data_IF_046160306273
#
_entry.id   IF_046160306273
#
_cell.length_a   1.000
_cell.length_b   1.000
_cell.length_c   1.000
_cell.angle_alpha   90.00
_cell.angle_beta   90.00
_cell.angle_gamma   90.00
#
_symmetry.space_group_name_H-M   'P 1'
#
loop_
_entity.id
_entity.type
_entity.pdbx_description
1 polymer ?
#
# COMPACT_ATOMS: atom_id res chain seq x y z
N UNK A 1 16.52 1.61 24.52
CA UNK A 1 16.03 1.80 22.60
C UNK A 1 14.80 1.62 22.05
N UNK A 2 14.18 2.85 21.76
CA UNK A 2 13.16 2.56 21.37
C UNK A 2 12.77 2.07 19.69
N UNK A 3 11.49 1.10 19.12
CA UNK A 3 11.70 0.82 17.89
C UNK A 3 10.34 0.63 17.26
N UNK A 4 10.03 1.16 16.03
CA UNK A 4 9.01 0.92 15.65
C UNK A 4 8.62 0.99 13.94
N UNK A 5 7.79 0.55 13.63
CA UNK A 5 7.43 -0.15 12.12
C UNK A 5 6.48 0.99 11.73
N UNK A 6 6.66 1.96 10.53
CA UNK A 6 5.50 2.26 9.31
C UNK A 6 5.30 1.66 8.70
N UNK A 7 4.00 1.27 8.42
CA UNK A 7 3.56 0.84 7.50
C UNK A 7 2.98 2.07 6.52
N UNK A 8 3.53 2.20 5.51
CA UNK A 8 3.26 2.91 4.39
C UNK A 8 2.19 2.20 3.39
N UNK A 9 1.22 3.13 2.77
CA UNK A 9 0.06 3.07 1.79
C UNK A 9 1.04 3.28 0.87
N UNK A 10 0.26 3.40 -0.91
CA UNK A 10 0.79 4.13 -2.30
C UNK A 10 1.10 5.03 -1.55
N UNK A 11 3.04 5.48 -1.95
CA UNK A 11 3.51 6.84 -1.83
C UNK A 11 4.49 7.26 -3.36
N UNK A 12 4.07 8.04 -3.44
CA UNK A 12 4.08 8.46 -5.34
C UNK A 12 6.14 8.90 -5.27
N UNK A 13 6.86 7.89 -5.47
CA UNK A 13 7.52 7.66 -5.93
C UNK A 13 8.64 6.96 -6.70
N UNK A 14 9.87 6.73 -7.08
CA UNK A 14 10.41 5.90 -8.21
C UNK A 14 10.70 4.68 -8.06
N UNK A 15 9.83 3.71 -7.04
CA UNK A 15 10.10 2.95 -6.63
C UNK A 15 9.42 1.51 -8.30
N UNK A 16 8.85 2.34 -9.30
CA UNK A 16 8.10 1.81 -10.15
C UNK A 16 8.86 1.67 -11.60
N UNK A 17 9.89 2.39 -11.86
CA UNK A 17 11.00 2.16 -13.01
C UNK A 17 12.10 1.60 -12.17
N UNK A 18 12.36 1.35 -10.86
CA UNK A 18 13.54 1.04 -10.36
C UNK A 18 13.24 -0.60 -10.00
N UNK A 19 11.78 -1.02 -10.24
CA UNK A 19 11.73 -2.34 -10.09
C UNK A 19 12.48 -3.20 -11.17
N UNK A 20 13.45 -4.64 -10.50
CA UNK A 20 13.58 -5.29 -11.88
C UNK A 20 12.55 -6.37 -12.57
N UNK A 21 12.22 -6.56 -13.65
CA UNK A 21 11.44 -7.37 -14.47
C UNK A 21 12.36 -8.78 -14.89
N UNK A 22 11.49 -9.67 -14.88
CA UNK A 22 12.19 -10.90 -15.51
C UNK A 22 10.84 -11.20 -16.36
N UNK A 23 11.53 -12.39 -16.92
CA UNK A 23 10.18 -12.46 -18.22
C UNK A 23 9.02 -13.31 -17.41
N UNK A 24 7.99 -12.96 -17.91
CA UNK A 24 6.77 -13.89 -17.49
C UNK A 24 6.72 -15.08 -18.67
N UNK A 25 5.66 -15.84 -18.64
CA UNK A 25 5.24 -16.96 -19.16
C UNK A 25 4.06 -16.51 -19.48
N UNK A 26 4.13 -16.86 -20.71
CA UNK A 26 3.10 -16.54 -21.40
C UNK A 26 1.39 -16.64 -21.28
N UNK A 27 0.94 -17.99 -20.02
CA UNK A 27 0.33 -18.66 -19.11
C UNK A 27 -0.49 -17.36 -18.26
N UNK A 28 0.71 -16.62 -18.10
CA UNK A 28 0.29 -15.62 -16.97
C UNK A 28 0.35 -14.09 -17.73
N UNK A 29 0.96 -13.82 -19.05
CA UNK A 29 1.01 -12.24 -19.41
C UNK A 29 -0.06 -11.38 -19.21
N UNK A 30 -1.11 -11.66 -19.44
CA UNK A 30 -2.31 -10.83 -19.45
C UNK A 30 -2.55 -10.50 -18.10
N UNK A 31 -2.68 -11.26 -17.04
CA UNK A 31 -3.04 -10.83 -15.73
C UNK A 31 -1.99 -10.18 -15.23
N UNK A 32 -0.37 -10.68 -15.71
CA UNK A 32 0.64 -9.74 -15.20
C UNK A 32 0.68 -8.16 -15.19
N UNK A 33 0.19 -8.03 -17.13
CA UNK A 33 0.14 -7.05 -17.28
C UNK A 33 -0.59 -6.18 -16.96
N UNK A 34 -2.27 -6.45 -16.27
CA UNK A 34 -2.90 -5.55 -16.19
C UNK A 34 -2.59 -5.51 -14.51
N UNK A 35 -2.51 -6.39 -13.90
CA UNK A 35 -1.85 -5.77 -12.17
C UNK A 35 -0.65 -5.20 -12.10
N UNK A 36 0.29 -4.95 -12.97
CA UNK A 36 1.63 -4.12 -13.24
C UNK A 36 1.34 -2.91 -13.35
N UNK A 37 0.32 -2.76 -14.26
CA UNK A 37 -0.15 -1.28 -14.81
C UNK A 37 -1.06 -0.70 -13.43
N UNK A 38 -2.05 -1.10 -12.88
CA UNK A 38 -2.99 -0.42 -11.87
C UNK A 38 -1.94 -0.64 -10.77
N UNK A 39 -0.91 -1.47 -10.34
CA UNK A 39 -0.18 -1.40 -9.56
C UNK A 39 0.84 0.19 -9.56
N UNK A 40 1.20 0.11 -10.41
CA UNK A 40 1.99 1.65 -11.08
C UNK A 40 1.19 2.74 -11.53
N UNK A 41 0.04 2.64 -11.43
CA UNK A 41 -1.08 3.83 -11.26
C UNK A 41 -1.25 4.10 -9.76
N UNK A 42 -1.29 2.99 -9.41
CA UNK A 42 -1.55 3.14 -7.37
C UNK A 42 0.11 4.34 -7.02
N UNK A 43 0.67 3.47 -7.62
CA UNK A 43 2.46 4.30 -6.90
C UNK A 43 1.62 5.68 -7.83
N UNK A 44 1.52 5.92 -8.72
CA UNK A 44 1.72 7.36 -9.81
C UNK A 44 0.87 8.61 -8.86
N UNK A 45 -0.72 7.70 -8.30
CA UNK A 45 -1.64 8.50 -7.54
C UNK A 45 -1.71 8.33 -6.59
N UNK A 46 -0.13 7.89 -5.55
CA UNK A 46 0.04 8.05 -4.16
C UNK A 46 0.31 9.29 -3.22
N UNK A 47 0.28 9.36 -1.94
CA UNK A 47 0.86 10.03 -1.48
C UNK A 47 2.18 10.64 -1.79
N UNK A 48 2.31 12.24 -1.77
CA UNK A 48 3.60 13.20 -1.61
C UNK A 48 4.27 12.29 -0.88
N UNK A 49 5.87 12.00 -1.37
CA UNK A 49 6.95 11.82 0.01
C UNK A 49 6.73 12.63 1.31
N UNK A 50 7.03 13.97 0.73
CA UNK A 50 7.39 14.93 1.80
C UNK A 50 6.22 14.82 3.01
N UNK A 51 4.65 14.43 3.02
CA UNK A 51 3.98 14.23 4.13
C UNK A 51 4.18 13.21 5.14
N UNK A 52 5.19 11.89 4.55
CA UNK A 52 5.92 10.93 5.43
C UNK A 52 6.67 11.41 5.84
N UNK A 53 7.70 12.52 5.33
CA UNK A 53 8.42 12.96 6.10
C UNK A 53 8.10 14.20 7.48
N UNK A 54 6.97 14.71 7.10
CA UNK A 54 5.99 15.50 8.34
C UNK A 54 5.52 15.01 9.41
N UNK A 55 4.22 13.74 8.75
CA UNK A 55 4.34 12.63 9.47
C UNK A 55 5.47 12.01 10.57
N UNK A 56 6.66 11.53 9.84
CA UNK A 56 7.78 10.88 10.69
C UNK A 56 8.35 12.36 11.79
N UNK A 57 8.45 13.15 11.65
CA UNK A 57 8.72 14.37 12.20
C UNK A 57 7.85 14.10 13.57
N UNK A 58 6.74 14.74 13.14
CA UNK A 58 5.37 13.90 14.09
C UNK A 58 5.82 12.97 15.06
N UNK A 59 6.13 11.91 14.49
CA UNK A 59 6.59 10.81 15.52
C UNK A 59 7.37 11.07 16.42
N UNK A 60 8.50 11.64 15.53
CA UNK A 60 9.62 12.01 16.54
C UNK A 60 9.39 12.99 17.60
N UNK A 61 8.96 13.57 18.00
CA UNK A 61 8.40 14.65 19.08
C UNK A 61 7.44 13.60 20.12
N UNK A 62 7.30 12.46 19.81
CA UNK A 62 6.43 11.37 21.22
C UNK A 62 7.48 11.29 21.82
N UNK A 63 6.97 11.03 23.15
CA UNK A 63 7.67 10.65 24.20
C UNK A 63 7.71 9.38 24.57
N UNK A 64 6.72 8.88 23.97
CA UNK A 64 6.60 6.86 23.65
C UNK A 64 5.78 6.80 22.37
N UNK A 65 6.35 5.55 21.86
CA UNK A 65 6.45 5.11 20.99
C UNK A 65 5.45 3.85 20.98
N UNK A 66 4.70 3.36 20.00
CA UNK A 66 3.86 2.34 19.40
C UNK A 66 4.79 1.30 18.18
N UNK A 67 4.93 0.03 18.64
CA UNK A 67 5.16 -0.33 17.65
C UNK A 67 5.13 -0.67 16.62
N UNK A 68 3.84 -0.64 15.98
CA UNK A 68 3.01 0.34 14.55
C UNK A 68 2.85 1.57 14.30
N UNK A 69 3.10 2.38 13.64
CA UNK A 69 2.59 3.35 12.67
C UNK A 69 1.96 3.14 11.37
N UNK A 70 0.76 3.71 10.93
CA UNK A 70 0.38 3.52 9.88
C UNK A 70 0.14 5.21 8.66
N UNK A 71 0.62 5.19 7.81
CA UNK A 71 0.65 6.41 7.04
C UNK A 71 0.19 5.84 5.72
N UNK A 72 -1.10 6.66 4.79
CA UNK A 72 -2.01 6.19 3.84
C UNK A 72 -2.99 6.79 3.37
N UNK A 73 -3.71 6.54 2.57
CA UNK A 73 -5.54 6.54 2.63
C UNK A 73 -6.58 6.02 3.39
N UNK A 74 -7.10 6.64 3.97
CA UNK A 74 -8.26 6.16 4.74
C UNK A 74 -8.13 4.45 4.64
N UNK A 75 -8.76 4.39 3.18
CA UNK A 75 -8.92 2.77 2.79
C UNK A 75 -7.90 1.74 3.25
N UNK A 76 -6.79 2.33 2.74
CA UNK A 76 -5.50 1.44 2.77
C UNK A 76 -5.54 1.16 4.38
N UNK A 77 -5.48 2.23 5.32
CA UNK A 77 -5.37 2.08 6.45
C UNK A 77 -6.40 0.98 7.48
N UNK A 78 -7.27 1.16 6.79
CA UNK A 78 -8.66 0.43 7.77
C UNK A 78 -8.98 -1.12 6.95
N UNK A 79 -8.16 -1.44 5.92
CA UNK A 79 -8.35 -2.30 4.66
C UNK A 79 -7.63 -3.43 5.43
N UNK A 80 -6.85 -3.74 6.94
CA UNK A 80 -6.08 -4.78 7.84
C UNK A 80 -7.10 -4.84 8.33
N UNK A 81 -7.90 -3.58 9.76
CA UNK A 81 -8.66 -4.74 10.64
C UNK A 81 -10.08 -4.78 9.90
N UNK A 82 -10.27 -4.27 8.53
CA UNK A 82 -11.48 -4.77 7.83
C UNK A 82 -11.79 -6.81 7.42
N UNK A 83 -10.15 -6.52 7.08
CA UNK A 83 -9.87 -8.25 7.37
C UNK A 83 -10.66 -9.37 8.35
N UNK A 84 -10.36 -8.68 9.21
CA UNK A 84 -10.55 -9.57 10.61
C UNK A 84 -12.17 -9.65 11.05
N UNK A 85 -13.06 -8.32 10.77
CA UNK A 85 -13.91 -7.97 11.00
C UNK A 85 -15.11 -8.65 10.33
N UNK A 86 -14.93 -8.42 8.85
CA UNK A 86 -15.74 -8.81 7.51
C UNK A 86 -15.41 -10.63 7.18
N UNK A 87 -16.81 -10.70 6.89
CA UNK A 87 -16.80 -12.26 6.20
C UNK A 87 -15.98 -12.65 4.80
N UNK A 88 -15.58 -13.37 5.11
CA UNK A 88 -14.04 -13.76 3.55
C UNK A 88 -14.56 -13.22 2.36
N UNK A 89 -15.56 -13.60 2.00
CA UNK A 89 -16.37 -13.28 0.26
C UNK A 89 -16.69 -12.25 0.53
N UNK A 90 -17.53 -11.09 1.51
CA UNK A 90 -17.43 -10.27 1.47
C UNK A 90 -15.98 -9.12 1.42
N UNK A 91 -14.82 -9.41 1.91
CA UNK A 91 -14.06 -8.90 1.96
C UNK A 91 -13.56 -8.73 0.99
N UNK A 92 -13.45 -10.37 0.31
CA UNK A 92 -12.87 -10.28 -1.34
C UNK A 92 -13.60 -9.73 -1.82
N UNK A 93 -14.71 -9.72 -2.30
CA UNK A 93 -15.80 -8.71 -2.70
C UNK A 93 -15.46 -6.93 -2.74
N UNK A 94 -15.11 -6.39 -1.46
CA UNK A 94 -15.10 -5.40 -1.39
C UNK A 94 -13.83 -4.75 -2.11
N UNK A 95 -12.28 -5.59 -1.78
CA UNK A 95 -11.34 -5.74 -2.51
C UNK A 95 -11.00 -5.84 -4.21
N UNK A 96 -11.93 -6.35 -4.39
CA UNK A 96 -12.22 -6.90 -6.37
C UNK A 96 -12.22 -5.47 -6.29
N UNK A 97 -13.51 -4.73 -5.96
CA UNK A 97 -14.09 -3.41 -6.66
C UNK A 97 -13.08 -2.27 -6.33
N UNK A 98 -12.32 -2.47 -5.17
CA UNK A 98 -11.21 -0.94 -4.94
C UNK A 98 -10.28 -1.41 -5.76
N UNK A 99 -9.69 -2.58 -6.28
CA UNK A 99 -8.66 -2.47 -7.28
C UNK A 99 -9.47 -2.88 -8.48
N UNK A 100 -10.23 -2.37 -9.14
CA UNK A 100 -10.40 -2.76 -9.96
C UNK A 100 -10.25 -4.18 -10.76
N UNK A 101 -10.17 -5.11 -9.90
CA UNK A 101 -10.15 -6.66 -10.41
C UNK A 101 -11.40 -7.56 -10.81
N UNK A 102 -12.10 -7.78 -11.57
CA UNK A 102 -12.75 -8.79 -12.32
C UNK A 102 -12.55 -9.88 -11.38
#
# INVERSE_FOLDING_TARGET
>A
IEVCSLHLGDIKTNIAENRLKTKVSEAYKTVFEKVYTQMNGHVKDGTEPIEVAEYVGKLLSKNHWKAHYYFGKFGQKIGVPLKWILPQNFYEKLMRNYNKID
#
